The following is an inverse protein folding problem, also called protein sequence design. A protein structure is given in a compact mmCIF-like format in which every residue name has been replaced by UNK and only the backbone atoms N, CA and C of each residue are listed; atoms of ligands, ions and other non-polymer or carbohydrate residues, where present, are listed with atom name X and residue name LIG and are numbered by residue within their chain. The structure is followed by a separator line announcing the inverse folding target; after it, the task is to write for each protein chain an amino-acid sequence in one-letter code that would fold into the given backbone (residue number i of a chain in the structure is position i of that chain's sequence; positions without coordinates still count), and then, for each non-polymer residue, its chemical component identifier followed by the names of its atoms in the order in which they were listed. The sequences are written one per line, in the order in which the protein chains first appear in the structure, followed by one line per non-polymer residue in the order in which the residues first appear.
data_IF_492593775180
#
_entry.id   IF_492593775180
#
_cell.length_a   1.000
_cell.length_b   1.000
_cell.length_c   1.000
_cell.angle_alpha   90.00
_cell.angle_beta   90.00
_cell.angle_gamma   90.00
#
_symmetry.space_group_name_H-M   'P 1'
#
loop_
_entity.id
_entity.type
_entity.pdbx_description
1 polymer ?
#
# COMPACT_ATOMS: atom_id res chain seq x y z
N UNK A 1 -0.18 11.67 -14.32
CA UNK A 1 0.89 11.71 -15.32
C UNK A 1 1.77 11.33 -14.93
N UNK A 2 2.32 10.36 -15.25
CA UNK A 2 3.44 9.36 -15.25
C UNK A 2 4.87 9.66 -15.90
N UNK A 3 5.47 10.74 -15.91
CA UNK A 3 6.20 11.82 -16.49
C UNK A 3 7.60 11.37 -15.86
N UNK A 4 8.85 11.80 -16.47
CA UNK A 4 10.27 11.61 -16.14
C UNK A 4 10.66 12.06 -14.52
N UNK A 5 10.06 13.20 -14.56
CA UNK A 5 10.36 13.98 -12.99
C UNK A 5 9.56 12.63 -11.88
N UNK A 6 7.94 12.42 -11.92
CA UNK A 6 7.46 11.26 -11.12
C UNK A 6 8.35 10.42 -11.28
N UNK A 7 8.98 9.78 -12.07
CA UNK A 7 9.65 7.97 -11.80
C UNK A 7 10.79 8.46 -11.01
N UNK A 8 11.29 9.56 -11.43
CA UNK A 8 12.35 10.20 -10.65
C UNK A 8 12.48 10.14 -8.71
N UNK A 9 11.01 11.23 -8.56
CA UNK A 9 11.01 11.24 -7.30
C UNK A 9 9.99 9.62 -6.83
N UNK A 10 9.55 8.86 -7.32
CA UNK A 10 8.94 7.60 -6.92
C UNK A 10 10.37 6.51 -6.76
N UNK A 11 11.06 6.51 -7.36
CA UNK A 11 12.80 5.85 -7.57
C UNK A 11 12.99 6.41 -5.89
N UNK A 12 13.60 7.74 -5.91
CA UNK A 12 13.62 8.48 -4.33
C UNK A 12 13.28 7.56 -3.53
N UNK A 13 12.08 7.49 -3.38
CA UNK A 13 10.80 7.19 -2.13
C UNK A 13 11.22 5.90 -1.73
N UNK A 14 11.11 4.62 -2.76
CA UNK A 14 11.21 3.58 -3.26
C UNK A 14 12.74 3.33 -2.04
N UNK A 15 13.74 3.62 -2.65
CA UNK A 15 14.86 3.08 -3.09
C UNK A 15 16.38 4.42 -1.79
N UNK A 16 15.82 5.87 -2.17
CA UNK A 16 16.13 7.09 -1.55
C UNK A 16 15.97 7.02 -0.08
N UNK A 17 15.10 6.03 0.59
CA UNK A 17 14.81 6.00 1.94
C UNK A 17 13.61 7.47 2.11
N UNK A 18 13.61 8.06 1.45
CA UNK A 18 12.87 9.67 1.36
C UNK A 18 11.75 9.64 1.63
N UNK A 19 11.11 9.15 2.45
CA UNK A 19 9.65 9.18 3.02
C UNK A 19 8.65 10.42 3.11
N UNK A 20 9.59 11.30 2.36
CA UNK A 20 8.70 13.13 2.44
C UNK A 20 7.95 12.66 1.36
N UNK A 21 8.71 12.10 0.37
CA UNK A 21 7.74 11.59 -1.11
C UNK A 21 6.71 11.23 -0.57
N UNK A 22 6.34 10.44 0.26
CA UNK A 22 5.20 10.07 0.07
C UNK A 22 3.43 10.61 0.88
N UNK A 23 3.83 11.43 1.28
CA UNK A 23 3.27 13.08 1.97
C UNK A 23 2.85 13.59 0.43
N UNK A 24 3.74 13.81 -0.25
CA UNK A 24 3.48 14.61 -1.74
C UNK A 24 2.28 13.12 -2.31
N UNK A 25 2.32 12.16 -2.81
CA UNK A 25 1.74 11.22 -3.43
C UNK A 25 0.38 11.25 -2.34
N UNK A 26 0.21 11.05 -1.51
CA UNK A 26 -0.85 10.86 -0.34
C UNK A 26 -1.91 12.27 -0.66
N UNK A 27 -1.45 13.11 -0.59
CA UNK A 27 -2.07 14.92 -0.27
C UNK A 27 -2.55 14.80 -2.02
N UNK A 28 -1.95 14.75 -3.11
CA UNK A 28 -2.63 14.08 -4.09
C UNK A 28 -3.52 13.53 -4.60
N UNK A 29 -3.61 12.05 -4.03
CA UNK A 29 -4.24 11.21 -3.98
C UNK A 29 -5.50 11.71 -3.52
N UNK A 30 -5.43 11.91 -2.24
CA UNK A 30 -6.54 12.50 -1.53
C UNK A 30 -7.55 13.78 -2.41
N UNK A 31 -6.83 14.70 -3.14
CA UNK A 31 -7.56 15.46 -3.46
C UNK A 31 -7.90 15.32 -4.57
N UNK A 32 -7.63 14.29 -5.32
CA UNK A 32 -8.09 13.82 -6.81
C UNK A 32 -9.39 12.98 -6.73
N UNK A 33 -8.87 12.21 -5.75
CA UNK A 33 -10.16 11.09 -5.31
C UNK A 33 -11.05 11.21 -4.37
N UNK A 34 -11.12 12.38 -3.95
CA UNK A 34 -11.83 12.84 -2.45
C UNK A 34 -13.18 12.19 -2.50
N UNK A 35 -14.12 12.77 -3.80
CA UNK A 35 -15.53 12.10 -4.10
C UNK A 35 -15.31 10.86 -3.86
N UNK A 36 -14.35 9.60 -4.89
CA UNK A 36 -14.52 8.81 -4.85
C UNK A 36 -14.38 7.93 -3.59
N UNK A 37 -13.37 8.25 -2.89
CA UNK A 37 -12.82 7.92 -1.38
C UNK A 37 -14.27 8.03 -0.51
N UNK A 38 -15.07 9.06 -0.55
CA UNK A 38 -16.36 9.47 0.20
C UNK A 38 -17.40 8.81 -0.03
N UNK A 39 -17.06 8.20 -1.67
CA UNK A 39 -18.76 7.34 -1.93
C UNK A 39 -18.03 5.89 -1.48
N UNK A 40 -17.26 5.38 -1.49
CA UNK A 40 -16.96 4.20 -1.12
C UNK A 40 -17.41 3.23 0.36
N UNK A 41 -17.22 4.76 1.03
CA UNK A 41 -17.57 4.26 2.37
C UNK A 41 -16.64 3.62 3.28
N UNK A 42 -15.73 3.15 2.81
CA UNK A 42 -14.20 2.72 3.01
C UNK A 42 -14.43 3.17 4.89
N UNK A 43 -14.02 1.81 5.26
CA UNK A 43 -13.75 2.46 7.08
C UNK A 43 -12.02 1.78 7.98
N UNK A 44 -11.51 1.52 6.35
CA UNK A 44 -10.13 1.48 7.11
C UNK A 44 -9.07 2.10 5.30
N UNK A 45 -7.98 2.27 5.75
CA UNK A 45 -6.95 1.83 4.66
C UNK A 45 -6.00 1.07 4.92
N UNK A 46 -5.84 0.09 4.12
CA UNK A 46 -4.76 -1.00 4.35
C UNK A 46 -3.67 -1.22 3.46
N UNK A 47 -2.15 -0.85 4.40
CA UNK A 47 -1.20 -1.04 3.02
C UNK A 47 -1.32 -2.41 2.81
N UNK A 48 -0.95 -2.53 1.56
CA UNK A 48 -0.05 -3.77 1.50
C UNK A 48 1.16 -3.97 1.85
N UNK A 49 1.29 -5.46 2.56
CA UNK A 49 2.57 -5.41 3.19
C UNK A 49 3.60 -5.68 2.26
N UNK A 50 4.76 -5.68 2.80
CA UNK A 50 6.20 -6.03 1.84
C UNK A 50 6.37 -7.15 2.55
N UNK A 51 7.59 -8.12 1.92
CA UNK A 51 8.07 -9.13 2.71
C UNK A 51 9.15 -9.02 4.03
N UNK A 52 9.82 -9.06 4.60
CA UNK A 52 10.33 -8.91 5.78
C UNK A 52 11.45 -8.58 5.07
N UNK A 53 12.50 -9.68 4.28
CA UNK A 53 13.75 -9.39 3.12
C UNK A 53 13.79 -8.33 3.26
N UNK A 54 12.61 -7.44 1.81
CA UNK A 54 11.98 -6.38 1.34
C UNK A 54 12.47 -4.82 2.52
N UNK A 55 11.47 -5.57 3.64
CA UNK A 55 11.35 -4.21 4.71
C UNK A 55 13.28 -4.03 5.40
N UNK A 56 13.70 -5.35 5.43
CA UNK A 56 15.14 -4.70 5.48
C UNK A 56 15.65 -4.11 4.88
N UNK A 57 15.91 -4.82 3.61
CA UNK A 57 16.72 -3.46 2.29
C UNK A 57 16.01 -2.09 2.50
N UNK A 58 14.78 -1.74 2.72
CA UNK A 58 14.51 -0.51 2.68
C UNK A 58 13.81 0.11 3.68
N UNK A 59 14.48 -0.41 4.74
CA UNK A 59 13.87 -0.24 6.37
C UNK A 59 12.83 0.31 6.35
N UNK A 60 11.52 0.76 5.66
CA UNK A 60 10.13 0.89 5.55
C UNK A 60 9.49 0.52 4.46
N UNK A 61 8.08 0.49 4.55
CA UNK A 61 6.85 0.12 3.36
C UNK A 61 6.71 1.26 3.08
N UNK A 62 6.73 1.34 1.92
CA UNK A 62 6.23 2.46 0.83
C UNK A 62 4.36 2.77 1.20
N UNK A 63 3.77 1.54 1.08
CA UNK A 63 2.19 1.53 1.28
C UNK A 63 2.04 1.99 2.89
N UNK A 64 2.45 1.91 3.72
CA UNK A 64 2.47 1.85 5.12
C UNK A 64 2.33 3.74 5.26
N UNK A 65 3.63 4.02 4.25
CA UNK A 65 4.02 5.27 4.71
C UNK A 65 3.08 6.52 4.11
N UNK A 66 2.38 5.72 2.75
CA UNK A 66 1.24 6.72 2.11
C UNK A 66 -0.12 6.70 2.63
N UNK A 67 -0.62 5.47 3.12
CA UNK A 67 -1.72 4.98 3.82
C UNK A 67 -1.64 6.01 5.63
N UNK A 68 -0.20 6.23 5.78
CA UNK A 68 -0.37 7.06 7.08
C UNK A 68 -0.53 8.29 7.13
N UNK A 69 -0.44 9.05 5.74
CA UNK A 69 -0.60 10.73 5.29
C UNK A 69 -2.03 10.61 4.73
N UNK A 70 -2.61 9.59 3.94
CA UNK A 70 -3.66 9.59 3.58
C UNK A 70 -4.84 9.36 5.21
N UNK A 71 -4.50 8.69 5.99
CA UNK A 71 -5.34 9.09 7.87
C UNK A 71 -5.17 10.23 7.82
N UNK A 72 -4.07 10.69 7.80
CA UNK A 72 -4.31 12.72 7.85
C UNK A 72 -4.92 13.55 7.38
N UNK A 73 -5.04 13.11 5.98
CA UNK A 73 -5.63 13.99 4.82
C UNK A 73 -7.58 13.44 5.23
N UNK A 74 -8.12 12.29 5.56
CA UNK A 74 -9.27 12.13 4.97
C UNK A 74 -9.63 11.38 6.50
N UNK A 75 -9.09 11.48 7.60
CA UNK A 75 -9.61 10.92 9.13
C UNK A 75 -9.68 9.52 8.56
N UNK A 76 -9.96 8.93 7.51
CA UNK A 76 -10.13 7.19 7.44
C UNK A 76 -8.91 6.48 8.42
N UNK A 77 -9.03 6.04 9.18
CA UNK A 77 -7.68 5.16 9.92
C UNK A 77 -7.10 4.22 9.02
N UNK A 78 -5.82 4.06 9.36
CA UNK A 78 -5.06 2.62 9.06
C UNK A 78 -5.14 1.36 9.28
N UNK A 79 -5.29 0.31 8.89
CA UNK A 79 -4.99 -1.12 9.97
C UNK A 79 -3.59 -1.67 9.08
N UNK A 80 -2.06 -1.49 9.60
CA UNK A 80 -1.86 -2.19 9.18
C UNK A 80 -0.82 -3.52 9.24
N UNK A 81 -1.52 -4.02 10.08
CA UNK A 81 -1.35 -5.62 10.83
C UNK A 81 -2.38 -6.16 10.52
N UNK A 82 -3.60 -5.64 9.32
CA UNK A 82 -4.50 -6.50 8.63
C UNK A 82 -4.43 -7.72 8.07
N UNK A 83 -3.37 -7.47 7.00
CA UNK A 83 -2.74 -8.10 5.93
C UNK A 83 -1.04 -8.61 6.06
N UNK A 84 -0.98 -9.85 5.94
CA UNK A 84 0.16 -10.38 6.17
C UNK A 84 1.13 -11.10 4.79
N UNK A 85 2.27 -10.77 4.59
CA UNK A 85 2.43 -11.37 3.09
C UNK A 85 4.10 -12.47 3.38
N UNK A 86 3.16 -13.71 3.58
CA UNK A 86 3.96 -14.73 3.76
C UNK A 86 4.62 -15.36 2.71
N UNK A 87 4.92 -14.80 0.97
CA UNK A 87 5.88 -15.17 0.29
C UNK A 87 6.79 -13.83 -0.41
N UNK A 88 8.01 -14.12 -0.54
CA UNK A 88 8.62 -13.09 -1.04
C UNK A 88 8.44 -13.00 -2.80
N UNK A 89 7.86 -11.52 -3.04
CA UNK A 89 7.31 -12.23 -4.84
C UNK A 89 7.98 -11.07 -5.20
N UNK A 90 9.36 -11.07 -5.14
CA UNK A 90 10.07 -10.11 -6.23
C UNK A 90 9.81 -10.19 -7.29
N UNK A 91 10.32 -9.00 -8.20
CA UNK A 91 10.22 -9.02 -10.22
C UNK A 91 8.96 -9.52 -10.68
N UNK A 92 8.16 -9.21 -9.83
CA UNK A 92 6.71 -9.74 -10.67
C UNK A 92 6.34 -8.77 -11.79
N UNK A 93 7.21 -7.56 -12.03
CA UNK A 93 7.11 -6.48 -13.26
C UNK A 93 8.04 -7.51 -14.84
N UNK A 94 8.72 -8.65 -14.26
CA UNK A 94 9.31 -9.08 -15.10
C UNK A 94 8.29 -10.21 -15.76
N UNK A 95 7.34 -10.57 -15.25
CA UNK A 95 6.39 -11.76 -15.42
C UNK A 95 5.07 -11.51 -16.34
N UNK A 96 4.76 -12.36 -17.09
CA UNK A 96 3.46 -12.55 -17.80
C UNK A 96 2.21 -12.50 -16.34
N UNK A 97 1.40 -11.86 -16.99
CA UNK A 97 0.13 -11.90 -16.55
C UNK A 97 -0.48 -13.08 -16.00
N UNK A 98 -0.02 -14.68 -16.71
CA UNK A 98 -0.48 -15.52 -15.50
C UNK A 98 0.59 -16.00 -14.73
N UNK A 99 1.56 -15.74 -14.63
CA UNK A 99 2.82 -15.72 -14.10
C UNK A 99 2.73 -14.97 -12.54
N UNK A 100 1.99 -13.46 -12.96
CA UNK A 100 1.84 -12.84 -11.92
C UNK A 100 0.92 -13.67 -10.92
N UNK A 101 0.09 -14.31 -11.46
CA UNK A 101 -1.38 -14.49 -10.65
C UNK A 101 -1.01 -15.77 -9.97
N UNK A 102 -0.24 -16.80 -10.34
CA UNK A 102 0.54 -17.86 -9.82
C UNK A 102 1.19 -17.26 -8.92
N UNK A 103 2.20 -16.44 -8.90
CA UNK A 103 3.11 -16.24 -7.60
C UNK A 103 2.49 -15.15 -7.08
N UNK A 104 1.36 -14.79 -6.53
CA UNK A 104 0.73 -13.91 -5.95
C UNK A 104 -0.57 -14.51 -5.10
N UNK A 105 -0.84 -15.85 -5.50
CA UNK A 105 -1.38 -16.89 -4.56
C UNK A 105 -1.03 -17.58 -4.00
N UNK A 106 -1.64 -17.36 -2.70
CA UNK A 106 -1.51 -17.63 -1.41
C UNK A 106 -0.35 -16.99 -0.63
N UNK A 107 0.54 -15.66 -1.40
CA UNK A 107 1.19 -14.55 -0.90
C UNK A 107 0.56 -13.86 0.20
N UNK A 108 -0.42 -14.17 0.43
CA UNK A 108 -1.41 -12.99 1.73
C UNK A 108 -1.95 -13.52 2.45
N UNK A 109 -2.41 -13.13 3.35
CA UNK A 109 -3.49 -13.92 4.86
C UNK A 109 -3.73 -12.95 5.42
N UNK A 110 -4.74 -12.81 5.90
CA UNK A 110 -5.14 -12.15 6.87
C UNK A 110 -4.90 -12.43 8.41
N UNK A 111 -4.77 -12.09 9.50
CA UNK A 111 -4.05 -12.32 10.41
C UNK A 111 -5.50 -13.09 11.05
N UNK A 112 -5.45 -14.20 11.98
CA UNK A 112 -6.29 -14.56 12.64
C UNK A 112 -6.87 -13.28 13.92
N UNK A 113 -5.41 -12.55 14.65
CA UNK A 113 -6.36 -11.36 15.58
C UNK A 113 -6.90 -10.04 14.60
N UNK A 114 -6.54 -10.04 13.56
CA UNK A 114 -7.60 -9.19 12.81
C UNK A 114 -8.95 -9.71 12.38
N UNK A 115 -8.55 -10.67 12.00
CA UNK A 115 -10.36 -11.49 11.82
C UNK A 115 -11.08 -11.54 13.08
N UNK A 116 -10.98 -11.57 13.92
CA UNK A 116 -11.22 -11.36 15.23
C UNK A 116 -11.44 -9.83 15.93
N UNK A 117 -10.69 -8.70 15.63
CA UNK A 117 -10.98 -7.29 15.96
C UNK A 117 -11.99 -6.76 14.79
N UNK A 118 -11.76 -7.01 13.86
CA UNK A 118 -12.07 -5.89 12.76
C UNK A 118 -13.11 -6.94 11.63
N UNK A 119 -13.91 -7.92 12.43
CA UNK A 119 -14.85 -8.37 11.45
C UNK A 119 -16.15 -7.98 11.03
N UNK A 120 -16.30 -6.92 11.85
CA UNK A 120 -17.35 -5.63 11.57
C UNK A 120 -17.14 -4.78 10.14
N UNK A 121 -15.65 -4.95 10.00
CA UNK A 121 -15.46 -4.35 8.28
C UNK A 121 -16.53 -4.47 7.25
N UNK A 122 -16.81 -3.64 6.62
CA UNK A 122 -17.62 -4.20 5.05
C UNK A 122 -16.68 -3.41 4.16
N UNK A 123 -16.06 -2.36 4.44
CA UNK A 123 -15.69 -1.52 2.63
C UNK A 123 -14.01 -0.98 2.96
N UNK A 124 -13.27 -1.47 2.84
CA UNK A 124 -11.70 -1.31 2.97
C UNK A 124 -10.87 -0.49 1.77
N UNK A 125 -9.99 0.64 1.51
CA UNK A 125 -9.15 0.84 0.66
C UNK A 125 -7.52 0.16 0.50
N UNK A 126 -7.69 -0.51 -0.01
CA UNK A 126 -6.15 -1.01 -0.32
C UNK A 126 -5.30 -0.05 -0.68
N UNK A 127 -4.22 -0.13 -0.17
CA UNK A 127 -2.75 1.08 -0.68
C UNK A 127 -1.68 0.54 -1.23
N UNK A 128 -0.90 0.56 -2.13
CA UNK A 128 -0.44 -0.57 -2.84
C UNK A 128 0.55 0.40 -3.33
N UNK A 129 2.20 0.62 -3.10
CA UNK A 129 3.44 1.23 -4.20
C UNK A 129 2.99 1.49 -5.77
N UNK A 130 3.07 2.18 -6.47
CA UNK A 130 3.22 2.77 -7.86
C UNK A 130 4.22 2.32 -8.28
N UNK A 131 3.77 1.38 -9.27
CA UNK A 131 5.22 1.15 -10.44
C UNK A 131 5.00 2.18 -12.09
#
# INVERSE_FOLDING_TARGET
MYNRSMKSSIAAFKYGARKEYGRYYAVELAKKHESWIKKTGAQAFIPVPIHKERHKKRGYNQAKVIADYLEGETGIPVIDDYLIRIKNTEALKELSAAERKASLEDAFLVSETSKLLYRNLRCVILVDDIY
#
